data_IF_491723886892
#
_entry.id   IF_491723886892
#
_cell.length_a   1.000
_cell.length_b   1.000
_cell.length_c   1.000
_cell.angle_alpha   90.00
_cell.angle_beta   90.00
_cell.angle_gamma   90.00
#
_symmetry.space_group_name_H-M   'P 1'
#
loop_
_entity.id
_entity.type
_entity.pdbx_description
1 polymer ?
#
# COMPACT_ATOMS: atom_id res chain seq x y z
N UNK A 1 -7.51 -52.30 27.27
CA UNK A 1 -6.71 -51.38 26.78
C UNK A 1 -7.94 -50.84 26.07
N UNK A 2 -7.74 -49.01 27.03
CA UNK A 2 -8.82 -47.88 26.45
C UNK A 2 -7.50 -46.87 25.66
N UNK A 3 -7.78 -46.46 24.36
CA UNK A 3 -7.03 -45.30 24.02
C UNK A 3 -8.31 -44.25 23.83
N UNK A 4 -7.64 -43.40 24.96
CA UNK A 4 -8.35 -42.01 25.01
C UNK A 4 -8.09 -41.21 24.00
N UNK A 5 -9.26 -40.25 23.48
CA UNK A 5 -8.43 -39.44 22.55
C UNK A 5 -7.88 -38.54 23.27
N UNK A 6 -6.69 -37.96 22.70
CA UNK A 6 -5.69 -36.85 22.58
C UNK A 6 -6.65 -35.54 22.34
N UNK A 7 -6.69 -35.10 23.73
CA UNK A 7 -6.24 -33.49 23.93
C UNK A 7 -6.98 -32.39 22.80
N UNK A 8 -7.92 -31.69 23.00
CA UNK A 8 -8.49 -30.26 23.18
C UNK A 8 -8.04 -29.22 22.47
N UNK A 9 -8.06 -29.03 21.00
CA UNK A 9 -7.82 -27.62 20.46
C UNK A 9 -8.24 -27.02 21.41
N UNK A 10 -6.89 -26.13 21.91
CA UNK A 10 -7.30 -24.52 22.55
C UNK A 10 -7.10 -23.52 21.36
N UNK A 11 -8.40 -23.52 21.69
CA UNK A 11 -8.84 -22.04 20.96
C UNK A 11 -8.30 -20.88 21.63
N UNK A 12 -6.96 -20.81 20.87
CA UNK A 12 -5.98 -19.74 21.47
C UNK A 12 -5.34 -19.51 20.04
N UNK A 13 -6.24 -17.93 20.49
CA UNK A 13 -5.37 -16.54 19.65
C UNK A 13 -5.86 -16.57 17.71
N UNK A 14 -7.16 -16.52 17.64
CA UNK A 14 -7.84 -15.70 17.11
C UNK A 14 -7.64 -14.01 16.57
N UNK A 15 -6.46 -14.48 15.94
CA UNK A 15 -6.15 -12.61 15.98
C UNK A 15 -4.67 -12.64 15.11
N UNK A 16 -5.23 -12.53 13.82
CA UNK A 16 -4.15 -12.24 12.89
C UNK A 16 -3.65 -10.50 13.16
N UNK A 17 -2.24 -9.97 12.89
CA UNK A 17 -1.79 -8.98 13.25
C UNK A 17 -2.90 -7.29 13.01
N UNK A 18 -2.93 -6.69 14.30
CA UNK A 18 -3.94 -5.79 13.86
C UNK A 18 -3.80 -4.91 13.07
N UNK A 19 -4.59 -4.05 12.23
CA UNK A 19 -4.39 -3.31 11.37
C UNK A 19 -3.65 -2.21 10.98
N UNK A 20 -3.17 -1.62 11.90
CA UNK A 20 -2.13 -0.70 12.24
C UNK A 20 -0.87 -1.10 12.53
N UNK A 21 -0.49 -2.50 12.84
CA UNK A 21 0.85 -3.11 12.35
C UNK A 21 1.07 -3.48 11.20
N UNK A 22 0.00 -3.40 9.86
CA UNK A 22 0.71 -3.75 9.07
C UNK A 22 0.19 -2.83 7.69
N UNK A 23 -0.40 -1.47 8.61
CA UNK A 23 -0.65 -0.03 7.53
C UNK A 23 -0.14 1.14 8.74
N UNK A 24 1.07 1.61 8.21
CA UNK A 24 1.61 3.00 9.19
C UNK A 24 1.39 4.12 8.21
N UNK A 25 1.42 4.82 9.38
CA UNK A 25 1.19 6.25 8.52
C UNK A 25 2.23 6.82 7.72
N UNK A 26 2.77 7.23 6.91
CA UNK A 26 3.19 7.44 5.84
C UNK A 26 3.91 9.15 6.17
N UNK A 27 5.33 9.36 6.02
CA UNK A 27 5.55 10.95 6.24
C UNK A 27 5.52 11.40 4.99
N UNK A 28 5.12 10.97 3.88
CA UNK A 28 4.80 11.31 2.27
C UNK A 28 3.51 12.57 2.59
N UNK A 29 2.16 12.16 3.36
CA UNK A 29 1.05 13.14 3.52
C UNK A 29 0.21 12.50 4.24
N UNK A 30 -0.47 13.32 5.02
CA UNK A 30 -1.96 12.92 5.75
C UNK A 30 -2.93 11.70 4.77
N UNK A 31 -3.23 10.79 5.25
CA UNK A 31 -4.08 10.16 4.24
C UNK A 31 -3.37 8.85 3.64
N UNK A 32 -1.69 9.04 3.54
CA UNK A 32 -0.93 8.15 2.79
C UNK A 32 -0.55 7.31 4.19
N UNK A 33 -0.28 5.48 3.79
CA UNK A 33 -0.06 4.67 4.46
C UNK A 33 1.02 3.38 3.71
N UNK A 34 2.19 3.56 4.67
CA UNK A 34 2.96 2.63 3.99
C UNK A 34 2.18 1.12 4.33
N UNK A 35 2.45 -0.20 3.71
CA UNK A 35 1.95 -1.39 3.49
C UNK A 35 3.03 -2.45 3.80
N UNK A 36 3.00 -2.91 4.78
CA UNK A 36 4.36 -4.27 5.39
C UNK A 36 4.16 -5.02 4.61
N UNK A 37 5.45 -5.39 4.58
CA UNK A 37 6.26 -6.27 3.28
C UNK A 37 4.99 -7.52 3.26
N UNK A 38 4.68 -8.03 3.90
CA UNK A 38 4.46 -9.55 4.07
C UNK A 38 2.93 -9.23 4.09
N UNK A 39 2.06 -8.43 3.79
CA UNK A 39 1.01 -8.11 3.36
C UNK A 39 0.99 -7.88 1.64
N UNK A 40 1.89 -7.26 1.27
CA UNK A 40 2.21 -6.91 -0.25
C UNK A 40 1.35 -7.76 -1.07
N UNK A 41 1.83 -9.09 -1.35
CA UNK A 41 1.23 -9.70 -2.17
C UNK A 41 0.03 -10.54 -2.51
N UNK A 42 -0.33 -10.39 -0.95
CA UNK A 42 -2.22 -10.78 -0.59
C UNK A 42 -2.67 -9.54 -1.00
N UNK A 43 -2.42 -8.74 -0.62
CA UNK A 43 -3.10 -7.03 -1.34
C UNK A 43 -3.27 -7.09 -2.37
N UNK A 44 -2.10 -7.40 -3.60
CA UNK A 44 -1.61 -7.10 -4.60
C UNK A 44 -2.47 -8.17 -5.41
N UNK A 45 -2.93 -9.35 -5.12
CA UNK A 45 -3.85 -10.32 -5.46
C UNK A 45 -5.07 -9.90 -5.36
N UNK A 46 -5.91 -9.47 -4.12
CA UNK A 46 -6.99 -9.01 -4.13
C UNK A 46 -7.43 -7.91 -4.81
N UNK A 47 -6.72 -7.11 -5.06
CA UNK A 47 -6.98 -5.63 -6.06
C UNK A 47 -6.98 -5.95 -7.38
N UNK A 48 -6.32 -7.06 -7.68
CA UNK A 48 -6.19 -7.46 -9.12
C UNK A 48 -8.00 -8.34 -9.42
N UNK A 49 -8.24 -8.98 -8.43
CA UNK A 49 -9.64 -10.00 -8.56
C UNK A 49 -10.89 -8.81 -8.25
N UNK A 50 -10.27 -7.49 -7.64
CA UNK A 50 -11.13 -6.51 -7.86
C UNK A 50 -12.03 -5.62 -9.25
N UNK A 51 -11.17 -5.86 -10.36
CA UNK A 51 -11.43 -5.29 -11.36
C UNK A 51 -11.45 -3.66 -11.59
N UNK A 52 -10.44 -3.37 -10.72
CA UNK A 52 -10.29 -1.61 -10.50
C UNK A 52 -9.53 -1.47 -11.92
N UNK A 53 -10.27 -0.03 -11.83
CA UNK A 53 -9.23 1.23 -12.60
C UNK A 53 -7.67 0.86 -12.35
N UNK A 54 -6.82 0.59 -13.46
CA UNK A 54 -5.22 0.07 -12.77
C UNK A 54 -4.77 0.84 -14.32
N UNK A 55 -3.50 1.64 -13.39
CA UNK A 55 -2.51 2.37 -14.61
C UNK A 55 -1.12 1.69 -14.25
N UNK A 56 0.11 1.87 -15.14
CA UNK A 56 1.44 1.55 -14.93
C UNK A 56 2.12 3.13 -15.65
N UNK A 57 3.04 3.39 -14.74
CA UNK A 57 3.93 4.66 -15.37
C UNK A 57 5.80 3.98 -15.29
N UNK A 58 6.08 4.21 -16.35
CA UNK A 58 7.66 3.50 -16.62
C UNK A 58 8.05 4.19 -17.40
N UNK A 59 8.99 4.65 -16.76
CA UNK A 59 10.33 5.54 -17.04
C UNK A 59 11.57 5.59 -16.84
N UNK A 60 12.62 5.57 -18.03
CA UNK A 60 13.89 4.86 -17.75
C UNK A 60 14.90 4.79 -16.37
N UNK A 61 14.07 6.05 -15.87
CA UNK A 61 14.81 6.80 -15.06
C UNK A 61 14.44 6.91 -13.74
N UNK A 62 13.07 6.30 -13.18
CA UNK A 62 12.12 6.76 -12.33
C UNK A 62 11.63 5.69 -11.72
N UNK A 63 11.44 5.24 -10.39
CA UNK A 63 10.69 4.34 -10.10
C UNK A 63 9.50 3.57 -11.36
N UNK A 64 8.87 2.93 -11.50
CA UNK A 64 7.99 1.77 -12.27
C UNK A 64 6.95 1.97 -11.05
N UNK A 65 5.81 2.16 -11.13
CA UNK A 65 4.28 2.74 -10.72
C UNK A 65 3.31 2.10 -10.57
N UNK A 66 2.66 0.74 -10.30
CA UNK A 66 1.75 0.24 -10.55
C UNK A 66 0.56 0.84 -9.71
N UNK A 67 -0.38 1.62 -10.62
CA UNK A 67 -1.66 2.16 -9.68
C UNK A 67 -2.74 1.72 -9.45
N UNK A 68 -3.99 1.39 -8.50
CA UNK A 68 -5.08 1.06 -8.93
C UNK A 68 -5.74 2.19 -7.84
N UNK A 69 -7.10 3.22 -8.71
CA UNK A 69 -7.60 3.71 -7.81
C UNK A 69 -8.65 3.17 -7.07
N UNK A 70 -9.14 4.06 -6.35
CA UNK A 70 -10.18 3.40 -5.08
C UNK A 70 -10.61 4.53 -4.38
N UNK A 71 -12.25 4.42 -4.36
CA UNK A 71 -12.93 5.75 -3.85
C UNK A 71 -12.12 6.99 -3.50
N UNK A 72 -11.71 7.16 -2.54
CA UNK A 72 -10.94 9.03 -2.04
C UNK A 72 -9.61 8.56 -2.72
N UNK A 73 -9.47 7.36 -3.04
CA UNK A 73 -7.43 8.02 -3.68
C UNK A 73 -7.23 6.28 -3.93
N UNK A 74 -6.64 5.15 -3.28
CA UNK A 74 -6.16 4.29 -4.41
C UNK A 74 -4.77 3.43 -3.71
N UNK A 75 -4.02 2.51 -4.07
CA UNK A 75 -3.06 1.65 -3.75
C UNK A 75 -1.80 2.08 -4.75
N UNK A 76 -0.85 2.20 -4.62
CA UNK A 76 0.41 2.68 -5.61
C UNK A 76 1.65 1.42 -5.12
N UNK A 77 2.31 1.08 -6.03
CA UNK A 77 3.24 0.22 -5.84
C UNK A 77 4.25 0.99 -6.37
N UNK A 78 5.65 0.87 -6.10
CA UNK A 78 6.81 1.33 -6.24
C UNK A 78 8.08 0.44 -6.59
N UNK A 79 8.09 0.27 -7.48
CA UNK A 79 9.25 -0.96 -8.24
C UNK A 79 11.15 0.35 -7.79
N UNK A 80 11.61 -1.07 -7.32
CA UNK A 80 13.27 -0.05 -7.41
C UNK A 80 14.00 0.37 -8.82
N UNK A 81 14.13 1.31 -9.10
CA UNK A 81 15.24 1.70 -10.38
C UNK A 81 16.23 0.69 -9.78
N UNK A 82 16.57 -0.21 -10.85
CA UNK A 82 17.85 -0.58 -11.21
C UNK A 82 18.54 0.26 -12.15
N UNK A 83 19.26 0.78 -11.36
CA UNK A 83 20.43 1.65 -12.31
C UNK A 83 21.24 0.70 -12.76
N UNK A 84 21.57 0.47 -14.00
CA UNK A 84 22.73 0.29 -15.07
C UNK A 84 23.98 0.01 -13.82
N UNK A 85 24.62 -1.22 -13.93
CA UNK A 85 25.63 -0.92 -12.94
C UNK A 85 25.69 -1.31 -11.38
N UNK A 86 24.58 -1.92 -10.89
CA UNK A 86 24.50 -2.27 -9.71
C UNK A 86 24.02 -4.02 -9.40
N UNK A 87 24.56 -4.42 -9.44
CA UNK A 87 24.08 -6.27 -9.44
C UNK A 87 23.29 -6.19 -8.00
N UNK A 88 21.83 -6.91 -8.04
CA UNK A 88 20.99 -7.33 -7.41
C UNK A 88 21.71 -8.43 -5.97
N UNK A 89 22.08 -8.14 -4.87
CA UNK A 89 22.86 -9.40 -3.80
C UNK A 89 24.30 -9.41 -3.83
N UNK A 90 25.06 -8.25 -4.44
CA UNK A 90 26.79 -8.21 -4.61
C UNK A 90 27.01 -8.02 -2.86
N UNK A 91 27.49 -9.08 -2.55
CA UNK A 91 28.14 -8.95 -1.09
C UNK A 91 29.44 -8.68 -1.17
N UNK A 92 29.90 -7.35 -0.50
CA UNK A 92 30.65 -6.71 -0.63
C UNK A 92 32.09 -7.44 -0.29
N UNK A 93 33.13 -7.73 -1.36
CA UNK A 93 34.31 -8.34 -0.70
C UNK A 93 35.33 -7.57 0.06
N UNK A 94 35.76 -8.35 1.16
CA UNK A 94 36.35 -7.35 2.05
C UNK A 94 37.91 -6.64 1.69
N UNK A 95 38.18 -5.41 2.19
CA UNK A 95 38.86 -4.34 1.57
C UNK A 95 38.88 -3.70 0.48
N UNK A 96 37.33 -3.87 -0.08
CA UNK A 96 37.03 -2.85 -0.98
C UNK A 96 36.03 -1.87 -0.22
N UNK A 97 36.32 -0.92 0.00
CA UNK A 97 35.46 0.28 0.49
C UNK A 97 34.44 0.32 -0.80
N UNK A 98 33.39 -0.33 -0.29
CA UNK A 98 31.58 -0.60 -1.57
C UNK A 98 31.98 1.07 -0.92
N UNK A 99 31.56 2.01 -1.98
CA UNK A 99 30.52 3.30 -1.75
C UNK A 99 28.80 2.31 -0.73
N UNK A 100 28.86 1.59 -0.10
CA UNK A 100 27.73 1.37 0.86
C UNK A 100 27.92 2.57 1.53
N UNK A 101 27.18 3.41 1.34
CA UNK A 101 27.26 4.73 2.27
C UNK A 101 26.43 5.64 1.14
N UNK A 102 25.82 5.47 -0.04
CA UNK A 102 25.32 6.17 -0.16
C UNK A 102 23.55 4.87 0.50
N UNK A 103 23.61 5.61 1.65
CA UNK A 103 21.87 5.74 2.11
C UNK A 103 21.45 7.10 0.68
N UNK A 104 20.42 6.19 -0.02
CA UNK A 104 20.24 7.54 -0.79
C UNK A 104 19.78 8.24 0.10
N UNK A 105 20.03 9.73 -0.58
CA UNK A 105 20.01 10.58 0.58
C UNK A 105 18.49 10.75 0.54
N UNK A 106 18.71 11.15 2.44
CA UNK A 106 16.92 11.18 3.16
C UNK A 106 16.35 12.21 2.42
N UNK A 107 16.92 12.62 1.07
CA UNK A 107 16.80 13.89 0.23
C UNK A 107 16.39 13.21 -1.14
N UNK A 108 16.04 11.86 -1.15
CA UNK A 108 15.91 11.39 -2.99
C UNK A 108 14.51 11.94 -3.03
N UNK A 109 14.20 12.78 -3.96
CA UNK A 109 12.96 13.54 -4.33
C UNK A 109 11.96 12.13 -4.58
N UNK A 110 12.85 10.96 -4.96
CA UNK A 110 12.13 9.35 -6.17
C UNK A 110 11.13 8.54 -4.55
N UNK A 111 9.68 8.40 -4.80
CA UNK A 111 9.28 7.69 -4.23
C UNK A 111 10.30 6.33 -3.68
N UNK A 112 10.13 5.85 -2.45
CA UNK A 112 10.72 4.37 -2.22
C UNK A 112 10.33 3.33 -2.75
N UNK A 113 11.08 1.93 -2.71
CA UNK A 113 9.85 1.28 -3.27
C UNK A 113 9.08 0.34 -1.88
N UNK A 114 8.26 0.17 -2.42
CA UNK A 114 6.77 -0.55 -1.44
C UNK A 114 5.95 -0.24 -2.28
N UNK A 115 4.94 -0.72 -1.21
CA UNK A 115 3.34 -0.47 -1.51
C UNK A 115 2.50 0.62 -0.30
N UNK A 116 1.51 1.47 -0.92
CA UNK A 116 1.29 2.27 -0.60
C UNK A 116 -0.15 2.54 -0.54
N UNK A 117 -1.32 3.04 0.26
CA UNK A 117 -2.54 3.50 0.50
C UNK A 117 -2.48 4.41 0.54
N UNK A 118 -3.42 5.21 -0.52
CA UNK A 118 -4.01 6.55 -0.29
C UNK A 118 -5.37 6.30 -0.03
N UNK A 119 -5.78 7.64 1.41
CA UNK A 119 -7.26 7.88 1.32
C UNK A 119 -7.42 6.96 2.93
N UNK A 120 -8.87 7.44 3.67
CA UNK A 120 -8.84 6.65 4.54
C UNK A 120 -9.88 5.62 4.29
N UNK A 121 -10.73 5.81 3.37
CA UNK A 121 -12.04 5.35 2.82
C UNK A 121 -11.61 3.83 2.37
N UNK A 122 -10.41 4.21 1.35
CA UNK A 122 -9.68 3.18 0.69
C UNK A 122 -8.91 2.09 1.98
N UNK A 123 -8.49 3.07 3.04
CA UNK A 123 -7.89 1.99 4.03
C UNK A 123 -8.51 1.78 4.61
N UNK A 124 -9.94 1.57 5.31
CA UNK A 124 -11.14 1.23 5.89
C UNK A 124 -11.78 -0.08 5.23
N UNK A 125 -12.01 0.21 3.93
CA UNK A 125 -12.24 -0.52 3.15
C UNK A 125 -11.32 -1.96 2.74
N UNK A 126 -10.00 -1.97 2.77
CA UNK A 126 -9.19 -3.12 2.93
C UNK A 126 -9.33 -3.65 4.08
N UNK A 127 -8.61 -2.54 5.64
CA UNK A 127 -9.18 -3.26 6.60
C UNK A 127 -10.14 -4.44 7.33
N UNK A 128 -11.73 -4.26 6.09
CA UNK A 128 -12.49 -5.08 6.47
C UNK A 128 -12.25 -5.81 5.64
N UNK A 129 -11.68 -5.53 4.03
CA UNK A 129 -12.05 -6.84 2.96
C UNK A 129 -11.12 -7.60 3.54
N UNK A 130 -9.52 -7.65 4.47
CA UNK A 130 -8.62 -8.55 4.69
C UNK A 130 -9.04 -9.01 5.90
N UNK A 131 -9.84 -8.56 6.60
CA UNK A 131 -10.41 -9.10 8.37
C UNK A 131 -9.85 -8.66 9.04
N UNK A 132 -8.67 -7.94 9.00
CA UNK A 132 -7.24 -7.16 9.83
C UNK A 132 -8.74 -7.02 11.38
N UNK A 133 -7.98 -7.17 12.34
CA UNK A 133 -8.39 -6.99 13.56
C UNK A 133 -8.17 -5.09 14.10
N UNK A 134 -9.35 -4.56 14.69
CA UNK A 134 -9.35 -3.18 15.44
C UNK A 134 -9.98 -2.14 13.94
N UNK A 135 -9.37 -1.04 14.44
CA UNK A 135 -9.81 0.11 13.78
C UNK A 135 -10.72 1.25 14.04
N UNK A 136 -11.80 0.79 15.23
CA UNK A 136 -13.20 1.47 15.23
C UNK A 136 -13.05 3.09 15.65
N UNK A 137 -11.76 3.41 15.65
CA UNK A 137 -11.60 4.64 16.37
C UNK A 137 -11.30 5.34 14.81
N UNK A 138 -11.33 6.96 14.94
CA UNK A 138 -11.15 7.36 13.94
C UNK A 138 -9.80 8.19 13.83
N UNK A 139 -9.33 8.10 12.58
CA UNK A 139 -7.82 8.72 12.87
C UNK A 139 -8.07 10.19 12.66
N UNK A 140 -6.87 10.83 12.51
CA UNK A 140 -6.63 12.59 12.20
C UNK A 140 -6.82 12.71 11.06
N UNK A 141 -8.42 13.37 10.92
CA UNK A 141 -8.26 14.03 9.44
C UNK A 141 -9.49 13.02 8.42
N UNK A 142 -9.75 11.54 9.49
CA UNK A 142 -10.81 11.11 8.99
C UNK A 142 -12.18 11.55 8.72
N UNK A 143 -12.75 11.47 7.70
CA UNK A 143 -14.47 11.66 8.34
C UNK A 143 -14.93 10.13 8.29
N UNK A 144 -15.79 10.77 9.43
CA UNK A 144 -16.73 9.51 9.93
C UNK A 144 -17.32 9.15 9.27
N UNK A 145 -17.62 8.36 8.08
CA UNK A 145 -18.58 7.43 7.13
C UNK A 145 -19.87 6.20 8.11
N UNK A 146 -21.05 6.59 7.69
CA UNK A 146 -22.01 5.56 8.73
C UNK A 146 -21.24 4.04 8.33
N UNK A 147 -21.45 3.44 9.28
CA UNK A 147 -20.53 1.66 9.16
C UNK A 147 -21.76 1.03 7.46
N UNK A 148 -20.49 0.30 7.00
CA UNK A 148 -21.01 -0.16 5.66
C UNK A 148 -20.98 0.62 4.64
N UNK A 149 -21.10 1.89 4.71
CA UNK A 149 -21.44 2.97 3.46
C UNK A 149 -20.14 2.71 2.50
N UNK A 150 -18.94 2.59 3.04
CA UNK A 150 -17.66 2.59 2.40
C UNK A 150 -17.93 1.29 1.68
N UNK A 151 -18.36 0.13 2.20
CA UNK A 151 -18.37 -1.03 1.55
C UNK A 151 -19.01 -1.19 0.37
N UNK A 152 -20.21 -0.46 0.79
CA UNK A 152 -21.72 -0.17 -0.17
C UNK A 152 -21.39 0.30 -1.72
N UNK A 153 -20.25 1.81 -1.61
CA UNK A 153 -19.86 2.88 -2.27
C UNK A 153 -18.82 1.64 -3.46
N UNK A 154 -17.58 0.97 -2.73
CA UNK A 154 -17.12 0.07 -3.30
C UNK A 154 -17.87 -0.90 -4.51
N UNK A 155 -18.56 -1.61 -3.80
CA UNK A 155 -19.56 -2.70 -4.29
C UNK A 155 -20.65 -2.20 -5.58
N UNK A 156 -20.98 -1.31 -5.47
CA UNK A 156 -21.74 -0.09 -6.28
C UNK A 156 -20.88 0.44 -7.05
N UNK A 157 -19.46 0.23 -7.35
CA UNK A 157 -18.41 1.26 -8.16
C UNK A 157 -18.77 0.55 -9.72
N UNK A 158 -18.82 1.52 -10.32
CA UNK A 158 -19.33 1.77 -12.05
C UNK A 158 -17.42 1.75 -12.48
N UNK A 159 -16.99 1.30 -13.36
CA UNK A 159 -16.13 1.76 -14.19
C UNK A 159 -16.39 2.69 -14.70
N UNK A 160 -15.60 4.18 -14.44
CA UNK A 160 -16.29 5.51 -14.96
C UNK A 160 -14.85 5.65 -15.55
N UNK A 161 -14.88 7.07 -16.40
CA UNK A 161 -13.30 7.99 -16.91
C UNK A 161 -12.58 8.17 -15.58
N UNK A 162 -13.05 8.91 -14.47
CA UNK A 162 -12.80 9.88 -13.61
C UNK A 162 -11.83 8.56 -12.80
N UNK A 163 -11.96 7.07 -12.63
CA UNK A 163 -11.75 6.31 -11.71
C UNK A 163 -10.35 6.12 -12.99
N UNK A 164 -10.17 5.70 -13.98
CA UNK A 164 -9.23 5.36 -15.25
C UNK A 164 -8.44 7.00 -15.22
N UNK A 165 -8.62 8.15 -15.07
CA UNK A 165 -7.82 9.45 -14.55
C UNK A 165 -7.28 9.41 -13.62
N UNK A 166 -7.54 9.18 -12.09
CA UNK A 166 -7.26 8.58 -10.87
C UNK A 166 -6.11 7.67 -10.71
N UNK A 167 -6.61 6.36 -12.17
CA UNK A 167 -5.33 5.64 -11.41
C UNK A 167 -4.25 5.99 -12.29
N UNK A 168 -4.29 6.78 -13.32
CA UNK A 168 -3.50 7.79 -14.30
C UNK A 168 -2.23 8.48 -13.63
N UNK A 169 -3.30 9.25 -12.76
CA UNK A 169 -2.42 10.75 -12.01
C UNK A 169 -1.66 9.86 -10.57
N UNK A 170 -2.06 8.94 -10.09
CA UNK A 170 -1.34 7.88 -9.15
C UNK A 170 0.20 7.29 -9.77
N UNK A 171 -0.03 6.23 -11.09
CA UNK A 171 0.61 6.12 -11.63
C UNK A 171 1.84 7.58 -12.17
N UNK A 172 1.80 8.07 -11.98
CA UNK A 172 2.26 9.46 -12.49
C UNK A 172 3.47 9.79 -11.23
N UNK A 173 3.28 9.70 -9.96
CA UNK A 173 4.05 10.52 -8.87
C UNK A 173 4.82 9.82 -8.63
N UNK A 174 6.28 10.02 -9.25
CA UNK A 174 7.46 9.14 -9.20
C UNK A 174 8.05 9.92 -8.12
N UNK A 175 7.82 10.91 -7.48
CA UNK A 175 8.65 11.70 -6.60
C UNK A 175 7.78 12.12 -4.92
N UNK A 176 8.19 12.09 -3.82
CA UNK A 176 7.22 12.91 -2.65
C UNK A 176 6.42 13.76 -3.47
N UNK A 177 7.21 15.34 -3.56
CA UNK A 177 6.36 16.09 -3.80
C UNK A 177 4.90 15.55 -4.82
N UNK A 178 5.30 15.35 -5.70
CA UNK A 178 4.15 15.07 -6.80
C UNK A 178 3.31 13.91 -6.26
N UNK A 179 3.41 13.55 -5.46
CA UNK A 179 2.05 12.58 -4.49
C UNK A 179 1.46 13.31 -3.73
N UNK A 180 2.56 14.41 -3.27
CA UNK A 180 1.74 14.96 -2.20
C UNK A 180 0.55 15.99 -2.83
N UNK A 181 1.05 17.09 -3.91
CA UNK A 181 -0.58 17.32 -4.62
C UNK A 181 -1.68 15.95 -5.18
N UNK A 182 -1.18 15.45 -5.56
CA UNK A 182 -2.02 14.28 -5.98
C UNK A 182 -2.97 13.86 -4.73
N UNK A 183 -2.47 13.30 -3.89
CA UNK A 183 -3.33 13.06 -2.11
C UNK A 183 -3.91 14.76 -2.14
N UNK A 184 -3.22 15.69 -2.03
CA UNK A 184 -4.03 16.67 -1.76
C UNK A 184 -5.50 17.14 -2.67
N UNK A 185 -5.27 17.03 -4.08
CA UNK A 185 -6.24 16.91 -5.13
C UNK A 185 -7.44 16.20 -5.10
N UNK A 186 -6.74 14.74 -4.08
CA UNK A 186 -7.95 13.50 -4.27
C UNK A 186 -8.72 13.53 -3.17
N UNK A 187 -8.78 14.22 -2.11
CA UNK A 187 -9.10 14.80 -0.95
C UNK A 187 -10.42 15.24 -1.33
N UNK A 188 -12.01 14.07 -0.61
CA UNK A 188 -12.77 15.11 -1.13
C UNK A 188 -13.35 16.18 -0.22
#
# INVERSE_FOLDING_TARGET
MAIQPETGVGNGASGGPRWDEVFTPSDLAEGVFDVRWDLRPRLRRWLADQGLATASGRETHRPAIDAWAMLDGGVIAVSAVSLPGTPPGAVPLPGQETAAGTTPPRNSALLSPGMRLIGHRTLRLVVARLGLPGGDEPLPGEHRDVPGLVEDLFDARRRDAGSAEQAELLATCTDRTSLRWVVAALRP
#
